data_IF_987810854158
#
_entry.id   IF_987810854158
#
_cell.length_a   1.000
_cell.length_b   1.000
_cell.length_c   1.000
_cell.angle_alpha   90.00
_cell.angle_beta   90.00
_cell.angle_gamma   90.00
#
_symmetry.space_group_name_H-M   'P 1'
#
loop_
_entity.id
_entity.type
_entity.pdbx_description
1 polymer ?
#
# COMPACT_ATOMS: atom_id res chain seq x y z
N UNK A 1 -30.52 17.03 -34.97
CA UNK A 1 -30.81 16.44 -33.84
C UNK A 1 -29.20 16.21 -32.58
N UNK A 2 -27.80 16.36 -33.09
CA UNK A 2 -26.40 16.77 -32.99
C UNK A 2 -26.59 17.52 -31.77
N UNK A 3 -27.11 19.18 -31.83
CA UNK A 3 -26.72 19.79 -31.13
C UNK A 3 -27.60 20.31 -29.86
N UNK A 4 -28.92 19.47 -29.83
CA UNK A 4 -29.78 19.28 -29.17
C UNK A 4 -29.11 18.66 -27.83
N UNK A 5 -28.51 17.37 -27.59
CA UNK A 5 -27.78 16.44 -26.85
C UNK A 5 -27.12 17.24 -26.58
N UNK A 6 -25.58 17.70 -27.07
CA UNK A 6 -24.57 18.61 -26.49
C UNK A 6 -25.01 19.51 -25.31
N UNK A 7 -26.28 20.31 -26.10
CA UNK A 7 -26.86 21.33 -25.44
C UNK A 7 -27.22 20.82 -23.79
N UNK A 8 -27.43 19.59 -23.51
CA UNK A 8 -28.05 18.97 -22.42
C UNK A 8 -26.79 18.71 -22.08
N UNK A 9 -25.68 18.00 -22.40
CA UNK A 9 -24.69 17.46 -21.71
C UNK A 9 -23.71 18.76 -20.73
N UNK A 10 -23.74 19.86 -21.71
CA UNK A 10 -23.33 21.33 -21.03
C UNK A 10 -24.07 21.90 -20.07
N UNK A 11 -25.67 21.59 -20.24
CA UNK A 11 -26.63 21.87 -18.68
C UNK A 11 -26.25 21.42 -17.13
N UNK A 12 -25.73 20.40 -17.28
CA UNK A 12 -25.28 19.37 -16.47
C UNK A 12 -23.83 19.46 -15.72
N UNK A 13 -23.16 20.42 -16.47
CA UNK A 13 -22.15 21.03 -15.81
C UNK A 13 -20.89 19.99 -15.84
N UNK A 14 -20.46 18.92 -16.85
CA UNK A 14 -19.89 17.93 -17.44
C UNK A 14 -18.99 19.22 -18.17
N UNK A 15 -17.94 18.56 -17.82
CA UNK A 15 -16.98 19.09 -18.84
C UNK A 15 -16.57 18.18 -20.38
N UNK A 16 -16.09 18.61 -21.18
CA UNK A 16 -16.24 17.54 -22.55
C UNK A 16 -14.70 17.29 -22.69
N UNK A 17 -14.51 15.95 -22.19
CA UNK A 17 -13.12 15.47 -22.43
C UNK A 17 -13.61 14.46 -23.48
N UNK A 18 -12.27 14.43 -23.50
CA UNK A 18 -11.79 12.65 -24.58
C UNK A 18 -11.73 11.53 -23.83
N UNK A 19 -12.68 11.19 -24.16
CA UNK A 19 -13.05 10.01 -23.34
C UNK A 19 -12.46 8.48 -23.75
N UNK A 20 -12.68 8.40 -24.85
CA UNK A 20 -12.08 7.21 -25.70
C UNK A 20 -10.38 7.48 -25.88
N UNK A 21 -9.72 8.84 -25.76
CA UNK A 21 -8.41 8.84 -25.37
C UNK A 21 -7.89 9.29 -26.97
N UNK A 22 -8.50 9.30 -28.30
CA UNK A 22 -8.18 9.35 -29.46
C UNK A 22 -7.76 10.69 -29.74
N UNK A 23 -7.72 11.93 -29.04
CA UNK A 23 -7.18 13.39 -29.33
C UNK A 23 -8.05 14.34 -29.73
N UNK A 24 -9.50 13.35 -30.34
CA UNK A 24 -10.26 14.19 -30.87
C UNK A 24 -11.59 14.42 -30.12
N UNK A 25 -12.77 15.41 -29.64
CA UNK A 25 -13.98 15.61 -28.87
C UNK A 25 -14.91 14.93 -30.08
N UNK A 26 -15.73 13.76 -29.97
CA UNK A 26 -16.60 13.30 -30.99
C UNK A 26 -17.77 13.15 -30.44
N UNK A 27 -18.64 11.77 -31.22
CA UNK A 27 -19.84 11.39 -30.73
C UNK A 27 -19.71 10.38 -29.83
N UNK A 28 -18.69 8.99 -30.42
CA UNK A 28 -18.26 8.53 -29.08
C UNK A 28 -18.20 8.95 -27.87
N UNK A 29 -17.10 10.03 -27.66
CA UNK A 29 -16.90 10.63 -26.31
C UNK A 29 -18.22 10.71 -25.69
N UNK A 30 -19.13 11.41 -26.34
CA UNK A 30 -20.57 11.89 -25.75
C UNK A 30 -21.33 10.45 -25.40
N UNK A 31 -21.07 9.49 -26.06
CA UNK A 31 -21.91 7.96 -25.71
C UNK A 31 -21.03 7.46 -25.01
N UNK A 32 -19.72 7.35 -24.49
CA UNK A 32 -19.59 6.75 -23.70
C UNK A 32 -19.75 7.71 -22.29
N UNK A 33 -19.58 8.88 -21.82
CA UNK A 33 -20.32 9.72 -20.69
C UNK A 33 -21.42 9.46 -20.38
N UNK A 34 -22.79 9.32 -21.76
CA UNK A 34 -24.21 8.80 -21.84
C UNK A 34 -24.39 7.57 -21.59
N UNK A 35 -23.56 7.13 -21.74
CA UNK A 35 -23.71 5.34 -20.92
C UNK A 35 -23.23 5.34 -19.61
N UNK A 36 -22.45 5.84 -19.49
CA UNK A 36 -21.51 5.66 -18.06
C UNK A 36 -23.29 6.66 -17.22
N UNK A 37 -23.38 7.71 -17.29
CA UNK A 37 -24.56 8.07 -16.35
C UNK A 37 -26.19 7.30 -16.52
N UNK A 38 -26.33 6.66 -17.78
CA UNK A 38 -27.27 5.54 -17.90
C UNK A 38 -27.32 4.60 -16.89
N UNK A 39 -26.23 3.95 -16.55
CA UNK A 39 -25.98 2.86 -16.42
C UNK A 39 -25.44 3.15 -14.39
N UNK A 40 -25.75 4.31 -14.07
CA UNK A 40 -24.82 4.51 -13.02
C UNK A 40 -23.94 4.30 -12.21
N UNK A 41 -23.23 4.20 -13.25
CA UNK A 41 -21.45 4.00 -12.93
C UNK A 41 -20.55 5.49 -12.97
N UNK A 42 -20.67 5.45 -12.22
CA UNK A 42 -20.04 6.89 -11.51
C UNK A 42 -18.59 6.89 -12.15
N UNK A 43 -18.35 8.30 -12.90
CA UNK A 43 -16.97 8.44 -13.56
C UNK A 43 -16.25 8.31 -12.34
N UNK A 44 -15.75 7.07 -12.45
CA UNK A 44 -14.43 7.21 -11.56
C UNK A 44 -13.38 8.45 -12.23
N UNK A 45 -13.24 9.23 -12.05
CA UNK A 45 -11.40 9.62 -12.44
C UNK A 45 -10.42 8.50 -11.95
N UNK A 46 -9.87 7.23 -13.08
CA UNK A 46 -9.12 7.22 -12.48
C UNK A 46 -7.84 8.13 -12.19
N UNK A 47 -7.87 8.32 -11.31
CA UNK A 47 -6.68 8.89 -10.83
C UNK A 47 -4.83 7.79 -10.87
N UNK A 48 -5.06 8.23 -11.45
CA UNK A 48 -3.73 6.82 -11.73
C UNK A 48 -2.85 6.17 -11.23
N UNK A 49 -2.86 7.21 -9.88
CA UNK A 49 -1.78 6.97 -8.81
C UNK A 49 -2.79 6.53 -7.21
N UNK A 50 -3.85 6.21 -7.33
CA UNK A 50 -4.83 5.75 -6.56
C UNK A 50 -5.53 4.48 -6.10
N UNK A 51 -5.71 3.67 -5.27
CA UNK A 51 -6.18 2.29 -4.72
C UNK A 51 -7.18 2.55 -4.06
N UNK A 52 -8.59 2.86 -4.08
CA UNK A 52 -9.49 2.82 -2.84
C UNK A 52 -9.92 1.40 -2.46
N UNK A 53 -9.67 1.15 -1.33
CA UNK A 53 -9.48 -0.09 -0.63
C UNK A 53 -9.71 -0.42 0.95
N UNK A 54 -10.78 -0.73 1.77
CA UNK A 54 -11.06 -0.96 2.84
C UNK A 54 -11.14 0.23 3.73
N UNK A 55 -12.33 1.41 3.31
CA UNK A 55 -12.73 2.47 3.58
C UNK A 55 -11.54 3.73 3.47
N UNK A 56 -10.27 3.48 2.81
CA UNK A 56 -8.86 4.04 2.67
C UNK A 56 -8.85 4.07 1.30
N UNK A 57 -7.86 5.41 0.79
CA UNK A 57 -7.77 5.78 -0.68
C UNK A 57 -6.30 5.77 -0.36
N UNK A 58 -5.70 4.48 -0.80
CA UNK A 58 -4.17 5.24 -0.54
C UNK A 58 -3.09 5.15 -2.07
N UNK A 59 -2.14 5.78 -1.53
CA UNK A 59 -1.73 6.33 -2.66
C UNK A 59 -1.12 5.61 -3.44
N UNK A 60 -0.90 5.31 -4.83
CA UNK A 60 0.38 4.35 -5.50
C UNK A 60 1.08 5.19 -6.23
N UNK A 61 2.23 4.34 -6.48
CA UNK A 61 3.07 4.34 -7.49
C UNK A 61 3.66 4.01 -8.43
N UNK A 62 4.50 3.73 -10.07
CA UNK A 62 4.82 3.32 -10.71
C UNK A 62 6.48 2.92 -10.37
N UNK A 63 6.74 2.45 -10.43
CA UNK A 63 8.48 1.73 -10.28
C UNK A 63 8.67 0.89 -11.77
N UNK A 64 9.32 0.70 -12.29
CA UNK A 64 9.97 0.05 -13.37
C UNK A 64 9.02 -1.35 -14.05
N UNK A 65 7.47 0.11 -14.13
CA UNK A 65 6.35 -1.15 -15.13
C UNK A 65 5.13 -1.24 -13.98
N UNK A 66 5.73 -1.35 -12.79
CA UNK A 66 5.10 -2.00 -11.96
C UNK A 66 4.25 -0.73 -10.69
N UNK A 67 3.40 -1.32 -10.28
CA UNK A 67 2.59 -0.40 -9.28
C UNK A 67 2.80 -1.29 -8.38
N UNK A 68 3.21 -0.04 -7.17
CA UNK A 68 3.70 -0.35 -5.66
C UNK A 68 2.02 0.95 -4.80
N UNK A 69 2.07 -0.09 -3.82
CA UNK A 69 1.37 1.19 -2.82
C UNK A 69 2.63 2.53 -2.31
N UNK A 70 2.50 3.43 -2.17
CA UNK A 70 3.20 4.30 -1.73
C UNK A 70 3.01 4.34 -0.06
N UNK A 71 2.17 4.08 0.55
CA UNK A 71 1.83 4.21 1.68
C UNK A 71 2.15 2.40 2.60
N UNK A 72 2.02 2.18 3.70
CA UNK A 72 1.51 0.83 4.13
C UNK A 72 0.45 0.55 4.84
N UNK A 73 -0.06 -0.51 4.53
CA UNK A 73 -1.27 -1.04 4.81
C UNK A 73 -1.64 -0.92 5.76
N UNK A 74 -3.37 -0.41 5.94
CA UNK A 74 -3.53 -0.61 7.10
C UNK A 74 -5.19 -1.16 7.01
N UNK A 75 -5.60 -1.53 6.52
CA UNK A 75 -6.76 -2.47 6.32
C UNK A 75 -6.75 -3.24 7.80
N UNK A 76 -8.14 -3.58 8.15
CA UNK A 76 -8.67 -4.43 9.03
C UNK A 76 -9.55 -5.51 8.92
N UNK A 77 -9.70 -5.60 7.55
CA UNK A 77 -10.60 -6.62 7.16
C UNK A 77 -9.43 -7.94 5.89
N UNK A 78 -10.22 -9.00 5.96
CA UNK A 78 -9.40 -10.05 4.65
C UNK A 78 -10.52 -9.56 3.65
N UNK A 79 -10.62 -10.05 2.13
CA UNK A 79 -10.82 -9.87 1.23
C UNK A 79 -12.44 -10.30 0.85
N UNK A 80 -12.67 -11.51 1.96
CA UNK A 80 -13.98 -11.86 2.13
C UNK A 80 -15.28 -11.38 2.91
N UNK A 81 -14.10 -10.20 3.43
CA UNK A 81 -14.88 -9.50 5.04
C UNK A 81 -15.10 -10.13 5.99
N UNK A 82 -14.03 -11.00 6.36
CA UNK A 82 -13.62 -11.03 7.98
C UNK A 82 -12.97 -10.07 8.53
N UNK A 83 -13.45 -9.95 9.93
CA UNK A 83 -12.08 -8.85 10.79
C UNK A 83 -11.06 -9.81 10.61
N UNK A 84 -9.50 -8.67 10.87
CA UNK A 84 -7.94 -9.38 10.90
C UNK A 84 -8.00 -9.08 12.58
N UNK A 85 -8.21 -9.60 13.66
CA UNK A 85 -8.16 -9.78 14.81
C UNK A 85 -6.95 -8.50 15.52
N UNK A 86 -7.27 -7.23 15.98
CA UNK A 86 -6.75 -6.20 16.69
C UNK A 86 -5.93 -6.55 17.69
N UNK A 87 -5.22 -6.60 18.06
CA UNK A 87 -4.39 -6.86 19.44
C UNK A 87 -3.31 -5.76 19.67
N UNK A 88 -3.94 -5.21 20.75
CA UNK A 88 -3.35 -3.66 21.36
C UNK A 88 -2.43 -4.11 22.65
N UNK A 89 -2.26 -5.07 23.63
CA UNK A 89 -1.80 -5.61 24.72
C UNK A 89 -0.40 -6.16 23.89
N UNK A 90 0.79 -6.06 24.61
CA UNK A 90 1.81 -6.98 24.30
C UNK A 90 1.96 -8.25 25.07
N UNK A 91 0.78 -8.74 25.76
CA UNK A 91 0.80 -10.23 26.44
C UNK A 91 -0.01 -10.91 25.51
N UNK A 92 -0.90 -10.29 24.99
CA UNK A 92 -1.91 -10.96 24.12
C UNK A 92 -0.57 -11.22 22.44
N UNK A 93 -0.18 -10.29 22.02
CA UNK A 93 0.69 -10.30 21.03
C UNK A 93 1.82 -11.23 20.54
N UNK A 94 2.45 -11.38 22.61
CA UNK A 94 3.72 -12.45 22.11
C UNK A 94 3.32 -14.26 22.18
N UNK A 95 1.81 -14.18 22.27
CA UNK A 95 1.92 -15.56 22.51
C UNK A 95 0.24 -16.13 21.47
N UNK A 96 0.68 -14.88 20.97
CA UNK A 96 -0.96 -15.33 19.83
C UNK A 96 -0.10 -15.96 18.49
N UNK A 97 -0.70 -17.08 17.93
CA UNK A 97 -0.13 -17.86 17.41
C UNK A 97 -1.79 -18.15 15.84
N UNK A 98 -2.27 -16.74 15.56
CA UNK A 98 -3.23 -16.83 14.94
C UNK A 98 -2.95 -15.12 14.12
N UNK A 99 -3.57 -15.30 12.99
CA UNK A 99 -3.66 -13.57 11.93
C UNK A 99 -3.70 -12.52 12.72
N UNK A 100 -3.20 -11.54 12.89
CA UNK A 100 -3.43 -10.36 13.70
C UNK A 100 -3.16 -8.98 13.21
N UNK A 101 -3.18 -7.97 13.34
CA UNK A 101 -2.95 -6.67 13.25
C UNK A 101 -3.18 -5.85 14.62
N UNK A 102 -2.16 -5.01 14.76
CA UNK A 102 -2.41 -3.90 15.74
C UNK A 102 -1.30 -2.33 15.42
N UNK A 103 -1.87 -1.13 16.09
CA UNK A 103 -1.51 -0.46 15.82
C UNK A 103 0.02 0.01 17.07
N UNK A 104 0.85 0.99 16.07
CA UNK A 104 2.43 0.93 17.18
C UNK A 104 2.25 1.81 18.16
N UNK A 105 2.21 1.74 19.67
CA UNK A 105 1.94 2.15 20.45
C UNK A 105 0.57 2.54 20.87
N UNK A 106 0.08 1.34 20.51
CA UNK A 106 -2.03 1.01 20.81
C UNK A 106 -2.25 3.00 20.38
N UNK A 107 -1.81 3.44 19.28
CA UNK A 107 -2.32 4.57 18.55
C UNK A 107 -2.72 4.78 17.62
N UNK A 108 -3.96 5.24 16.85
CA UNK A 108 -4.46 5.17 15.68
C UNK A 108 -3.74 6.33 15.21
N UNK A 109 -3.25 7.36 15.79
CA UNK A 109 -2.64 8.95 15.02
C UNK A 109 -1.32 7.66 14.46
N UNK A 110 -0.65 6.83 14.94
CA UNK A 110 0.55 6.26 14.33
C UNK A 110 0.13 5.74 13.23
N UNK A 111 -0.99 4.94 13.27
CA UNK A 111 -1.60 3.97 12.33
C UNK A 111 -1.90 4.77 11.39
N UNK A 112 -2.26 6.32 11.40
CA UNK A 112 -2.45 7.15 10.19
C UNK A 112 -1.25 7.59 9.62
N UNK A 113 -0.62 7.84 10.26
CA UNK A 113 0.99 7.86 9.58
C UNK A 113 1.71 6.84 8.83
N UNK A 114 1.81 5.37 9.12
CA UNK A 114 2.71 4.51 9.53
C UNK A 114 2.19 3.04 9.02
N UNK A 115 0.87 3.29 8.93
CA UNK A 115 0.04 2.12 8.68
C UNK A 115 -0.27 1.22 9.99
N UNK A 116 -0.78 -0.26 9.79
CA UNK A 116 -0.92 -1.06 11.20
C UNK A 116 0.63 -2.10 10.85
N UNK A 117 1.01 -2.52 11.44
CA UNK A 117 1.68 -3.70 11.80
C UNK A 117 1.00 -5.24 11.91
N UNK A 118 1.42 -6.03 11.10
CA UNK A 118 0.74 -7.29 10.56
C UNK A 118 1.53 -8.16 11.30
N UNK A 119 1.02 -9.58 11.64
CA UNK A 119 1.77 -10.58 11.81
C UNK A 119 2.21 -11.46 10.77
N UNK A 120 2.77 -12.36 10.12
CA UNK A 120 3.05 -13.30 9.81
C UNK A 120 2.10 -14.09 9.34
N UNK A 121 1.19 -14.65 10.68
CA UNK A 121 0.12 -15.49 9.40
C UNK A 121 -0.89 -14.68 9.39
N UNK A 122 -1.06 -13.20 9.54
CA UNK A 122 -2.24 -12.33 8.58
C UNK A 122 -1.72 -12.76 7.08
N UNK A 123 -0.02 -12.60 6.92
CA UNK A 123 0.53 -12.28 5.75
C UNK A 123 -0.26 -13.28 4.78
N UNK A 124 0.11 -15.02 5.85
CA UNK A 124 -0.12 -16.15 5.03
C UNK A 124 -1.39 -16.44 4.70
N UNK A 125 -2.20 -16.03 5.12
CA UNK A 125 -3.79 -16.30 5.42
C UNK A 125 -4.05 -16.89 3.64
N UNK A 126 -4.53 -17.34 3.79
CA UNK A 126 -5.34 -17.40 2.40
C UNK A 126 -6.53 -16.82 1.67
N UNK A 127 -7.22 -16.12 2.69
CA UNK A 127 -8.29 -15.16 2.42
C UNK A 127 -7.87 -13.64 1.71
N UNK A 128 -6.77 -13.55 2.13
CA UNK A 128 -5.78 -12.11 1.19
C UNK A 128 -6.42 -11.10 2.07
N UNK A 129 -5.50 -10.18 2.33
CA UNK A 129 -6.00 -8.70 3.07
C UNK A 129 -5.04 -7.77 2.08
N UNK A 130 -4.97 -7.24 0.72
CA UNK A 130 -3.99 -6.70 -0.14
C UNK A 130 -5.58 -6.67 -1.34
N UNK A 131 -5.84 -5.69 -1.99
CA UNK A 131 -6.65 -5.16 -2.64
C UNK A 131 -6.92 -6.62 -3.54
N UNK A 132 -8.47 -6.87 -4.66
CA UNK A 132 -7.88 -7.45 -5.38
C UNK A 132 -7.26 -7.23 -6.48
N UNK A 133 -6.64 -8.50 -7.02
CA UNK A 133 -5.67 -8.09 -7.86
C UNK A 133 -4.42 -7.16 -7.67
N UNK A 134 -4.36 -7.27 -6.18
CA UNK A 134 -2.79 -6.90 -5.65
C UNK A 134 -2.18 -8.41 -4.87
N UNK A 135 -1.22 -8.24 -4.46
CA UNK A 135 -0.65 -8.95 -3.27
C UNK A 135 0.36 -8.49 -2.58
N UNK A 136 0.78 -9.00 -1.31
CA UNK A 136 2.21 -8.51 -0.65
C UNK A 136 3.29 -8.64 -1.52
N UNK A 137 3.78 -7.97 -1.44
CA UNK A 137 5.56 -7.51 -1.71
C UNK A 137 6.00 -9.29 -1.71
N UNK A 138 6.93 -10.32 -2.56
CA UNK A 138 7.89 -10.95 -2.28
C UNK A 138 9.23 -10.08 -2.04
N UNK A 139 10.01 -10.45 -1.47
CA UNK A 139 11.59 -10.37 -1.89
C UNK A 139 12.50 -10.51 -3.06
N UNK A 140 11.70 -11.60 -4.14
CA UNK A 140 12.23 -11.39 -5.42
C UNK A 140 11.88 -9.45 -5.57
N UNK A 141 11.01 -9.26 -5.59
CA UNK A 141 9.93 -8.12 -5.99
C UNK A 141 10.68 -6.66 -5.34
N UNK A 142 10.48 -6.92 -4.26
CA UNK A 142 12.05 -6.10 -3.56
C UNK A 142 13.21 -6.00 -4.19
N UNK A 143 13.62 -6.85 -4.77
CA UNK A 143 15.03 -7.49 -5.20
C UNK A 143 15.25 -6.83 -6.30
N UNK A 144 14.09 -6.98 -7.50
CA UNK A 144 14.02 -6.55 -8.33
C UNK A 144 13.48 -4.98 -8.42
N UNK A 145 13.23 -4.38 -7.45
CA UNK A 145 12.86 -2.80 -7.40
C UNK A 145 14.40 -1.80 -7.28
N UNK A 146 15.37 -2.81 -5.79
CA UNK A 146 16.42 -2.58 -5.18
C UNK A 146 17.14 -2.80 -6.87
N UNK A 147 17.19 -3.75 -7.48
CA UNK A 147 18.04 -3.52 -8.94
C UNK A 147 17.57 -2.78 -9.90
N UNK A 148 16.61 -2.04 -9.90
CA UNK A 148 16.44 -1.09 -10.89
C UNK A 148 16.93 0.29 -10.37
N UNK A 149 16.93 0.21 -9.00
CA UNK A 149 17.36 1.37 -8.32
C UNK A 149 19.01 1.49 -7.76
N UNK A 150 19.61 0.53 -8.99
CA UNK A 150 20.70 0.64 -9.12
C UNK A 150 21.71 -0.40 -8.04
N UNK A 151 20.84 -1.67 -7.56
CA UNK A 151 21.25 -2.24 -6.16
C UNK A 151 21.09 -1.94 -5.39
N UNK A 152 20.82 -3.31 -4.04
CA UNK A 152 20.69 -3.15 -2.87
C UNK A 152 21.67 -2.14 -2.10
N UNK A 153 22.68 -2.03 -2.18
CA UNK A 153 23.45 -1.17 -1.65
C UNK A 153 23.17 0.21 -1.57
N UNK A 154 22.34 0.66 -2.52
CA UNK A 154 22.12 2.55 -2.65
C UNK A 154 20.73 2.12 -2.63
N UNK A 155 19.47 1.58 -3.07
CA UNK A 155 18.02 1.18 -3.10
C UNK A 155 17.63 2.11 -2.02
N UNK A 156 18.21 1.87 -0.72
CA UNK A 156 17.32 2.13 0.87
C UNK A 156 17.89 2.96 0.75
N UNK A 157 18.54 4.02 0.37
CA UNK A 157 18.41 5.18 0.32
C UNK A 157 17.43 6.01 -0.40
N UNK A 158 17.16 5.77 -1.56
CA UNK A 158 16.10 6.06 -2.96
C UNK A 158 15.05 5.35 -2.35
N UNK A 159 14.67 4.55 -1.31
CA UNK A 159 13.07 3.94 -1.23
C UNK A 159 13.18 5.25 0.26
N UNK A 160 13.84 5.36 1.34
CA UNK A 160 13.48 5.44 2.83
C UNK A 160 12.49 7.34 2.29
N UNK A 161 12.03 7.63 2.76
CA UNK A 161 11.09 8.86 3.15
C UNK A 161 12.35 9.42 3.68
N UNK A 162 12.35 10.85 3.27
CA UNK A 162 13.40 11.73 3.53
C UNK A 162 12.88 12.39 4.98
N UNK A 163 11.97 12.73 5.23
CA UNK A 163 11.40 12.95 6.94
C UNK A 163 11.69 12.46 7.81
N UNK A 164 11.93 10.94 7.79
CA UNK A 164 11.59 10.34 8.60
C UNK A 164 12.62 9.22 8.62
N UNK A 165 13.35 8.94 7.96
CA UNK A 165 14.51 7.67 7.26
C UNK A 165 15.51 8.16 6.66
N UNK A 166 16.05 9.47 6.91
CA UNK A 166 17.46 10.19 6.38
C UNK A 166 17.16 9.31 4.85
N UNK A 167 16.56 9.55 4.12
CA UNK A 167 16.74 8.64 2.02
C UNK A 167 16.34 10.04 1.90
N UNK A 168 16.48 9.60 0.14
CA UNK A 168 16.07 11.02 -0.64
C UNK A 168 14.76 10.92 -1.10
N UNK A 169 13.98 9.72 -0.86
CA UNK A 169 12.85 9.13 -1.80
C UNK A 169 12.74 9.29 -3.18
N UNK A 170 13.89 9.32 -3.95
CA UNK A 170 13.90 9.39 -5.28
C UNK A 170 12.91 8.65 -5.87
N UNK A 171 12.59 7.67 -5.52
CA UNK A 171 11.93 6.30 -6.06
C UNK A 171 10.48 6.50 -5.74
N UNK A 172 10.13 7.49 -4.62
CA UNK A 172 8.48 7.97 -4.26
C UNK A 172 7.92 6.61 -3.46
N UNK A 173 9.07 5.75 -3.24
CA UNK A 173 8.40 4.80 -2.65
C UNK A 173 7.75 4.71 -1.30
N UNK A 174 8.49 6.09 -0.40
CA UNK A 174 7.83 6.47 0.53
C UNK A 174 8.39 5.47 1.90
N UNK A 175 9.08 4.63 1.79
CA UNK A 175 9.80 3.76 2.72
C UNK A 175 9.39 4.75 4.43
N UNK A 176 8.35 4.40 5.48
CA UNK A 176 8.72 5.25 6.51
C UNK A 176 9.34 4.21 7.94
N UNK A 177 9.98 5.11 8.72
CA UNK A 177 10.10 4.52 9.85
C UNK A 177 9.08 3.75 10.86
N UNK A 178 8.09 2.95 10.48
CA UNK A 178 6.84 2.16 11.57
C UNK A 178 7.25 1.61 12.21
N UNK A 179 8.98 1.22 12.34
CA UNK A 179 9.50 0.29 13.44
C UNK A 179 8.78 -1.23 13.09
N UNK A 180 8.47 -2.12 14.40
CA UNK A 180 8.01 -3.17 14.62
C UNK A 180 7.78 -3.41 15.89
N UNK A 181 6.78 -4.33 15.67
CA UNK A 181 6.50 -5.18 17.75
C UNK A 181 6.84 -6.38 17.41
N UNK A 182 8.15 -7.07 18.12
CA UNK A 182 8.54 -7.91 18.63
C UNK A 182 7.61 -9.02 18.92
N UNK A 183 8.09 -9.97 19.17
CA UNK A 183 7.22 -11.26 19.43
C UNK A 183 7.96 -11.75 20.65
N UNK A 184 8.41 -10.91 21.88
CA UNK A 184 9.41 -12.01 23.02
C UNK A 184 8.67 -11.06 24.08
N UNK A 185 8.53 -11.45 25.24
CA UNK A 185 7.98 -10.84 26.67
C UNK A 185 8.04 -10.21 27.10
N UNK A 186 9.13 -9.10 26.51
CA UNK A 186 10.23 -8.01 27.02
C UNK A 186 9.90 -6.86 26.05
N UNK A 187 9.51 -6.87 24.47
CA UNK A 187 10.05 -6.38 23.60
C UNK A 187 8.67 -5.54 22.61
N UNK A 188 7.64 -5.01 23.48
CA UNK A 188 6.65 -4.63 22.49
C UNK A 188 6.81 -3.81 21.38
N UNK A 189 6.47 -2.42 21.27
CA UNK A 189 6.91 -2.19 20.09
C UNK A 189 8.15 -1.33 20.18
N UNK A 190 8.35 -0.96 18.58
CA UNK A 190 10.27 -1.20 18.58
C UNK A 190 10.34 0.01 17.89
N UNK A 191 11.50 0.55 17.98
CA UNK A 191 12.67 1.07 16.26
C UNK A 191 12.07 1.93 15.86
N UNK A 192 10.56 2.49 15.96
CA UNK A 192 10.22 3.85 15.20
C UNK A 192 10.97 4.81 15.34
N UNK A 193 11.17 5.63 14.16
CA UNK A 193 11.86 6.55 13.41
C UNK A 193 13.42 6.07 13.18
N UNK A 194 13.66 5.02 13.51
CA UNK A 194 15.02 4.19 12.78
C UNK A 194 14.75 3.25 11.65
N UNK A 195 14.17 2.64 11.92
CA UNK A 195 13.48 1.35 11.22
C UNK A 195 12.06 1.27 10.26
N UNK A 196 12.24 1.32 8.88
CA UNK A 196 10.97 0.69 8.27
C UNK A 196 11.10 -0.99 7.69
N UNK A 197 10.52 -1.49 8.77
CA UNK A 197 10.17 -2.98 8.13
C UNK A 197 9.02 -3.25 7.86
N UNK A 198 9.19 -4.70 6.56
CA UNK A 198 8.04 -4.93 5.54
C UNK A 198 7.97 -6.39 5.32
N UNK A 199 7.22 -6.71 5.82
CA UNK A 199 7.09 -8.22 5.89
C UNK A 199 7.06 -8.43 4.07
N UNK A 200 7.72 -10.06 3.94
CA UNK A 200 7.50 -10.04 2.33
C UNK A 200 6.64 -11.44 2.44
N UNK A 201 5.87 -11.70 1.24
CA UNK A 201 4.76 -13.15 0.72
C UNK A 201 5.70 -14.48 1.21
N UNK A 202 6.90 -13.98 1.37
CA UNK A 202 8.02 -15.30 1.68
C UNK A 202 8.10 -15.79 3.07
N UNK A 203 7.36 -16.62 3.88
CA UNK A 203 7.30 -16.62 5.05
C UNK A 203 8.82 -16.48 5.78
N UNK A 204 8.52 -15.72 7.03
CA UNK A 204 9.42 -14.70 7.85
C UNK A 204 10.64 -14.10 7.31
N UNK A 205 10.32 -13.75 6.15
CA UNK A 205 11.53 -12.87 5.34
C UNK A 205 10.44 -11.96 5.31
N UNK A 206 11.56 -10.58 5.45
CA UNK A 206 11.17 -9.22 5.15
C UNK A 206 12.37 -7.83 5.07
N UNK A 207 11.77 -7.63 4.14
CA UNK A 207 12.47 -5.99 4.07
C UNK A 207 12.68 -5.06 4.81
N UNK A 208 14.11 -4.36 5.21
CA UNK A 208 14.67 -3.34 6.44
C UNK A 208 15.11 -2.59 5.56
N UNK A 209 14.74 -1.39 5.82
CA UNK A 209 15.64 0.00 5.70
C UNK A 209 15.81 0.69 7.14
N UNK A 210 17.11 0.96 7.80
CA UNK A 210 17.25 1.71 8.11
C UNK A 210 17.84 3.03 8.46
N UNK A 211 17.69 3.92 9.46
CA UNK A 211 17.93 5.19 8.91
C UNK A 211 19.42 5.35 8.38
N UNK A 212 20.34 4.93 9.11
CA UNK A 212 21.99 5.03 8.82
C UNK A 212 22.84 4.40 7.68
N UNK A 213 21.63 3.74 6.83
CA UNK A 213 21.68 2.65 6.16
C UNK A 213 21.25 3.00 4.55
N UNK A 214 22.16 3.21 3.64
CA UNK A 214 21.98 3.40 2.24
C UNK A 214 21.21 1.77 1.93
N UNK A 215 21.66 0.99 2.30
CA UNK A 215 20.72 -0.31 2.17
C UNK A 215 19.86 -1.07 2.10
N UNK A 216 19.04 -1.65 1.07
CA UNK A 216 17.76 -2.59 1.66
C UNK A 216 18.50 -3.91 1.91
N UNK A 217 18.27 -4.00 3.22
CA UNK A 217 18.42 -5.44 3.54
C UNK A 217 16.91 -6.81 3.85
N UNK A 218 17.71 -7.58 3.71
CA UNK A 218 16.24 -8.57 4.13
C UNK A 218 16.85 -9.31 4.98
N UNK A 219 16.12 -9.91 5.46
CA UNK A 219 16.10 -10.38 7.35
C UNK A 219 15.15 -11.53 7.73
N UNK A 220 14.93 -12.56 8.85
CA UNK A 220 14.44 -13.26 9.26
C UNK A 220 13.80 -12.83 10.47
N UNK A 221 12.76 -12.95 10.82
CA UNK A 221 11.73 -12.86 12.44
C UNK A 221 10.93 -14.20 12.76
N UNK A 222 10.46 -13.99 13.67
CA UNK A 222 9.23 -15.25 14.25
C UNK A 222 8.38 -14.21 13.49
N UNK A 223 7.05 -15.13 12.85
CA UNK A 223 6.07 -15.26 12.28
C UNK A 223 5.11 -14.01 13.17
N UNK A 224 5.54 -14.57 14.60
CA UNK A 224 4.79 -13.62 15.84
C UNK A 224 4.62 -12.04 15.48
N UNK A 225 5.94 -11.89 15.32
CA UNK A 225 6.33 -10.21 14.88
C UNK A 225 5.64 -9.60 14.17
N UNK A 226 5.43 -7.99 14.94
CA UNK A 226 4.75 -7.70 13.31
C UNK A 226 5.30 -6.65 12.92
N UNK A 227 5.08 -6.41 11.67
CA UNK A 227 5.75 -5.34 10.56
C UNK A 227 4.54 -4.80 9.88
N UNK A 228 5.04 -3.55 8.99
CA UNK A 228 4.10 -2.77 7.66
C UNK A 228 4.16 -3.97 6.94
N UNK A 229 3.24 -3.79 6.15
CA UNK A 229 3.29 -4.60 4.36
C UNK A 229 2.89 -3.82 3.38
N UNK A 230 3.55 -3.99 2.02
CA UNK A 230 3.19 -3.34 1.25
C UNK A 230 2.45 -4.11 -0.15
N UNK A 231 1.75 -3.53 -0.55
CA UNK A 231 1.13 -4.49 -1.54
C UNK A 231 1.44 -3.98 -2.85
N UNK A 232 1.73 -4.96 -4.00
CA UNK A 232 1.97 -4.60 -5.39
C UNK A 232 0.99 -5.34 -6.32
N UNK A 233 0.32 -4.72 -7.44
CA UNK A 233 -0.19 -5.09 -8.69
C UNK A 233 0.04 -6.36 -8.98
N UNK A 234 -0.58 -7.37 -9.49
CA UNK A 234 -0.29 -8.78 -9.80
C UNK A 234 0.22 -8.37 -11.50
#
# INVERSE_FOLDING_TARGET
MNNLLILLVMSLGYSQCDADGNGDLDVVDVVIQMNCILTNCWYVEVEEDVIHYDDYVYQTIVINDVHWMAENLRTTHYNNGDDIINIEWDEGWTYNYEPACADYDESEANTAIYGKLYNQFAVDDDRGFCPIGWHVASDSEYSELANYLGGVDIAGYKMKNSDTLDGSNQSNFNGLAGGCRDSGPANGDCCMGNLGQFWTSNSMVYAELESNKDALAFNTKDKRAGKSVRCIED
#
